data_IF_932569165684
#
_entry.id   IF_932569165684
#
_cell.length_a   1.000
_cell.length_b   1.000
_cell.length_c   1.000
_cell.angle_alpha   90.00
_cell.angle_beta   90.00
_cell.angle_gamma   90.00
#
_symmetry.space_group_name_H-M   'P 1'
#
loop_
_entity.id
_entity.type
_entity.pdbx_description
1 polymer ?
#
# COMPACT_ATOMS: atom_id res chain seq x y z
N UNK A 1 -4.41 -12.67 -10.86
CA UNK A 1 -5.08 -12.20 -9.95
C UNK A 1 -5.72 -13.61 -9.03
N UNK A 2 -5.48 -12.92 -8.15
CA UNK A 2 -5.94 -14.20 -6.95
C UNK A 2 -6.99 -13.08 -5.56
N UNK A 3 -7.91 -13.91 -4.66
CA UNK A 3 -8.87 -13.06 -3.86
C UNK A 3 -7.98 -13.34 -2.45
N UNK A 4 -7.71 -12.56 -1.93
CA UNK A 4 -7.54 -12.83 -0.20
C UNK A 4 -8.35 -12.18 0.24
N UNK A 5 -8.38 -12.69 1.86
CA UNK A 5 -9.43 -12.24 2.55
C UNK A 5 -8.36 -11.71 3.75
N UNK A 6 -8.58 -10.10 3.84
CA UNK A 6 -8.11 -9.54 5.07
C UNK A 6 -8.47 -9.40 6.06
N UNK A 7 -8.42 -9.70 7.20
CA UNK A 7 -9.07 -9.96 8.65
C UNK A 7 -8.34 -8.98 9.74
N UNK A 8 -8.77 -8.20 10.16
CA UNK A 8 -8.25 -7.89 11.79
C UNK A 8 -6.10 -6.94 10.81
N UNK A 9 -5.87 -6.63 10.32
CA UNK A 9 -4.69 -6.02 9.64
C UNK A 9 -4.50 -4.94 10.13
N UNK A 10 -3.39 -4.28 11.03
CA UNK A 10 -3.42 -3.35 12.12
C UNK A 10 -2.07 -2.85 11.04
N UNK A 11 -1.98 -1.49 10.82
CA UNK A 11 -0.26 -0.72 10.43
C UNK A 11 -0.13 0.56 11.63
N UNK A 12 1.39 0.19 11.71
CA UNK A 12 2.16 1.58 11.89
C UNK A 12 2.31 2.25 11.00
N UNK A 13 2.06 3.69 10.90
CA UNK A 13 2.48 4.14 10.10
C UNK A 13 2.57 5.64 9.90
N UNK A 14 3.05 6.60 8.55
CA UNK A 14 3.62 7.70 8.87
C UNK A 14 2.92 8.36 7.44
N UNK A 15 2.06 9.43 7.46
CA UNK A 15 1.44 10.16 6.72
C UNK A 15 2.23 11.04 6.20
N UNK A 16 1.94 11.66 4.88
CA UNK A 16 2.22 13.18 4.11
C UNK A 16 0.92 13.48 3.32
N UNK A 17 0.99 15.02 3.36
CA UNK A 17 -0.17 15.57 2.84
C UNK A 17 0.24 16.39 1.87
N UNK A 18 0.13 16.12 0.23
CA UNK A 18 0.52 16.99 -0.54
C UNK A 18 0.35 15.89 -1.76
N UNK A 19 0.83 16.72 -3.02
CA UNK A 19 0.50 16.31 -4.26
C UNK A 19 1.16 14.71 -4.59
N UNK A 20 1.00 14.01 -5.12
CA UNK A 20 1.43 12.93 -5.57
C UNK A 20 2.38 13.26 -6.23
N UNK A 21 3.81 12.06 -6.36
CA UNK A 21 4.55 11.98 -6.92
C UNK A 21 5.79 11.58 -6.35
N UNK A 22 7.04 12.03 -6.72
CA UNK A 22 8.37 12.13 -5.77
C UNK A 22 8.51 12.14 -4.48
N UNK A 23 7.69 12.76 -3.79
CA UNK A 23 7.65 13.11 -2.25
C UNK A 23 7.17 11.53 -1.93
N UNK A 24 6.30 10.88 -2.52
CA UNK A 24 5.88 9.33 -1.76
C UNK A 24 7.08 8.84 -1.64
N UNK A 25 7.88 8.59 -2.83
CA UNK A 25 8.80 7.63 -2.68
C UNK A 25 9.95 8.17 -1.61
N UNK A 26 10.13 9.19 -1.29
CA UNK A 26 11.14 10.42 -0.15
C UNK A 26 10.33 8.88 1.04
N UNK A 27 8.77 8.96 1.18
CA UNK A 27 8.04 9.22 2.62
C UNK A 27 8.59 7.24 2.80
N UNK A 28 8.56 6.58 1.58
CA UNK A 28 8.45 5.29 1.40
C UNK A 28 10.32 4.50 2.21
N UNK A 29 11.20 5.55 1.38
CA UNK A 29 12.58 5.35 1.35
C UNK A 29 12.90 5.90 3.08
N UNK A 30 12.16 7.04 3.63
CA UNK A 30 12.13 7.04 5.04
C UNK A 30 11.73 6.40 6.26
N UNK A 31 10.40 5.71 5.85
CA UNK A 31 9.83 4.93 6.57
C UNK A 31 10.74 3.18 6.70
N UNK A 32 11.14 2.95 5.73
CA UNK A 32 12.04 1.62 5.52
C UNK A 32 13.39 1.96 6.31
N UNK A 33 13.93 3.34 6.34
CA UNK A 33 14.86 3.38 7.06
C UNK A 33 14.55 3.36 8.86
N UNK A 34 13.62 4.16 8.95
CA UNK A 34 12.87 4.08 10.75
C UNK A 34 12.88 2.34 10.96
N UNK A 35 12.38 1.51 9.63
CA UNK A 35 11.94 0.24 10.23
C UNK A 35 13.78 -0.35 10.35
N UNK A 36 14.58 0.08 9.72
CA UNK A 36 15.98 -1.01 9.73
C UNK A 36 16.72 -0.11 11.26
N UNK A 37 16.56 1.20 11.56
CA UNK A 37 16.82 1.87 12.59
C UNK A 37 16.36 1.49 13.83
N UNK A 38 15.20 0.67 13.86
CA UNK A 38 14.51 0.47 15.23
C UNK A 38 14.32 -1.38 15.12
N UNK A 39 14.96 -2.22 14.23
CA UNK A 39 14.99 -3.53 13.98
C UNK A 39 13.28 -4.16 13.74
N UNK A 40 13.29 -3.26 12.82
CA UNK A 40 11.28 -3.90 12.47
C UNK A 40 11.54 -4.33 11.59
N UNK A 41 12.86 -4.13 10.59
CA UNK A 41 12.77 -4.45 9.22
C UNK A 41 13.33 -6.30 9.23
N UNK A 42 12.41 -7.14 8.80
CA UNK A 42 13.14 -8.51 8.65
C UNK A 42 12.42 -9.29 7.74
N UNK A 43 12.05 -10.31 7.01
CA UNK A 43 11.86 -11.10 6.25
C UNK A 43 10.68 -11.32 6.07
N UNK A 44 9.81 -11.47 7.23
CA UNK A 44 8.34 -11.27 7.58
C UNK A 44 7.92 -9.75 7.21
N UNK A 45 8.53 -9.03 6.92
CA UNK A 45 8.17 -7.49 7.09
C UNK A 45 7.08 -7.26 5.83
N UNK A 46 6.29 -6.71 5.61
CA UNK A 46 5.06 -6.11 5.02
C UNK A 46 4.70 -4.41 5.26
N UNK A 47 5.48 -4.06 4.08
CA UNK A 47 4.84 -2.50 4.05
C UNK A 47 3.84 -1.99 2.82
N UNK A 48 2.98 -1.28 3.15
CA UNK A 48 2.22 -1.02 2.84
C UNK A 48 1.99 0.72 2.20
N UNK A 49 1.68 0.60 0.99
CA UNK A 49 1.14 2.36 0.35
C UNK A 49 -0.21 2.78 0.21
N UNK A 50 -0.85 3.54 0.84
CA UNK A 50 -2.05 3.89 0.21
C UNK A 50 -2.27 5.00 0.14
N UNK A 51 -2.57 5.59 -1.11
CA UNK A 51 -3.43 6.68 -1.30
C UNK A 51 -4.79 6.81 -1.31
N UNK A 52 -5.15 7.68 0.04
CA UNK A 52 -6.09 8.04 0.19
C UNK A 52 -7.30 8.34 -0.05
N UNK A 53 -7.01 9.19 -1.14
CA UNK A 53 -7.90 10.08 -2.29
C UNK A 53 -7.30 10.22 -3.39
N UNK A 54 -8.60 10.32 -4.26
CA UNK A 54 -8.59 10.38 -5.61
C UNK A 54 -8.44 11.71 -5.63
N UNK A 55 -6.86 12.06 -7.02
CA UNK A 55 -6.41 12.94 -7.56
C UNK A 55 -7.24 13.91 -8.44
N UNK A 56 -8.01 12.71 -9.01
CA UNK A 56 -9.03 13.20 -9.88
C UNK A 56 -10.11 14.78 -9.26
N UNK A 57 -10.60 14.19 -8.34
CA UNK A 57 -11.71 15.04 -6.85
C UNK A 57 -11.27 15.54 -5.85
N UNK A 58 -9.82 15.47 -5.51
CA UNK A 58 -9.12 15.93 -4.42
C UNK A 58 -8.33 17.05 -4.66
N UNK A 59 -8.53 18.25 -4.25
CA UNK A 59 -7.20 19.33 -4.19
C UNK A 59 -5.92 18.51 -4.07
N UNK A 60 -5.06 18.94 -5.15
CA UNK A 60 -3.26 18.57 -4.76
C UNK A 60 -2.62 18.64 -3.60
N UNK A 61 -3.06 19.70 -2.52
CA UNK A 61 -2.51 20.52 -1.18
C UNK A 61 -3.34 19.15 -0.62
N UNK A 62 -4.14 18.82 -0.82
CA UNK A 62 -5.19 17.69 0.68
C UNK A 62 -5.10 16.15 0.18
N UNK A 63 -4.08 16.05 -0.68
CA UNK A 63 -3.81 14.52 -1.18
C UNK A 63 -3.45 13.61 0.07
N UNK A 64 -3.68 12.59 0.66
CA UNK A 64 -2.94 12.06 1.53
C UNK A 64 -2.65 10.49 1.29
N UNK A 65 -1.45 10.10 1.80
CA UNK A 65 -0.61 9.25 1.04
C UNK A 65 -0.20 8.50 2.36
N UNK A 66 -0.41 7.50 3.11
CA UNK A 66 0.62 6.32 4.11
C UNK A 66 1.21 5.94 3.57
N UNK A 67 2.19 5.54 4.27
CA UNK A 67 2.90 4.47 4.47
C UNK A 67 3.22 3.38 5.95
N UNK A 68 2.57 2.49 5.84
CA UNK A 68 2.71 1.66 6.82
C UNK A 68 3.74 0.06 6.53
N UNK A 69 3.19 -0.19 8.28
CA UNK A 69 4.33 -2.01 8.21
C UNK A 69 3.24 -2.44 8.98
N UNK A 70 2.90 -3.90 8.52
CA UNK A 70 1.59 -4.38 9.34
C UNK A 70 2.19 -4.98 10.90
N UNK A 71 1.58 -5.03 11.68
CA UNK A 71 1.90 -5.03 12.80
C UNK A 71 1.14 -5.69 13.42
N UNK A 72 1.32 -6.84 14.52
CA UNK A 72 0.63 -7.86 15.22
C UNK A 72 1.14 -6.78 17.29
N UNK A 73 -0.41 -7.39 17.74
CA UNK A 73 -0.44 -6.76 18.65
C UNK A 73 0.79 -7.06 20.07
N UNK A 74 1.71 -7.83 19.67
CA UNK A 74 2.85 -7.44 20.31
C UNK A 74 3.76 -6.39 20.37
N UNK A 75 3.82 -5.94 19.08
CA UNK A 75 4.69 -5.27 18.61
C UNK A 75 4.74 -3.56 18.90
N UNK A 76 5.77 -2.99 19.99
CA UNK A 76 5.79 -1.97 20.21
C UNK A 76 6.13 -1.07 19.66
N UNK A 77 5.53 -0.16 18.70
CA UNK A 77 5.71 0.83 17.92
C UNK A 77 5.47 2.31 18.22
N UNK A 78 6.29 3.27 17.72
CA UNK A 78 6.43 4.09 17.76
C UNK A 78 5.88 4.93 17.13
N UNK A 79 4.73 4.23 16.92
CA UNK A 79 3.85 5.26 15.46
C UNK A 79 2.50 5.16 15.61
N UNK A 80 2.07 6.11 14.93
CA UNK A 80 0.56 6.23 14.83
C UNK A 80 0.02 4.55 14.17
N UNK A 81 -1.53 4.05 14.80
CA UNK A 81 -1.28 2.95 14.00
C UNK A 81 -3.22 2.88 13.45
N UNK A 82 -3.46 2.35 12.98
CA UNK A 82 -4.45 2.06 12.34
C UNK A 82 -5.14 0.67 11.61
N UNK A 83 -6.54 0.78 11.80
CA UNK A 83 -6.87 -0.66 10.72
C UNK A 83 -6.95 -0.77 9.36
N UNK A 84 -6.89 -1.49 8.80
CA UNK A 84 -6.62 -1.54 7.33
C UNK A 84 -8.63 -2.33 7.09
N UNK A 85 -9.19 -1.78 6.37
CA UNK A 85 -10.82 -2.02 6.18
C UNK A 85 -10.82 -3.84 5.88
N UNK A 86 -11.20 -4.72 6.72
CA UNK A 86 -11.28 -6.20 6.66
C UNK A 86 -11.92 -6.67 5.03
N UNK A 87 -12.17 -7.41 4.13
CA UNK A 87 -12.94 -8.09 3.60
C UNK A 87 -11.94 -9.05 2.76
N UNK A 88 -12.25 -9.07 1.40
CA UNK A 88 -12.10 -9.48 0.17
C UNK A 88 -11.56 -8.49 -0.83
N UNK A 89 -10.37 -8.88 -1.15
CA UNK A 89 -9.13 -8.10 -1.71
C UNK A 89 -8.60 -8.69 -3.11
N UNK A 90 -8.74 -7.93 -4.44
CA UNK A 90 -7.96 -8.77 -5.66
C UNK A 90 -7.13 -8.74 -5.58
N UNK A 91 -5.94 -9.35 -5.81
CA UNK A 91 -4.46 -8.82 -5.17
C UNK A 91 -3.86 -9.21 -6.91
N UNK A 92 -3.30 -8.32 -7.52
CA UNK A 92 -2.36 -8.70 -8.84
C UNK A 92 -0.93 -8.23 -7.83
N UNK A 93 -0.26 -9.66 -8.36
CA UNK A 93 0.93 -9.48 -8.53
C UNK A 93 1.87 -8.98 -9.84
N UNK A 94 3.04 -7.75 -9.51
CA UNK A 94 3.59 -7.50 -11.25
C UNK A 94 5.40 -7.14 -10.98
N UNK A 95 5.88 -7.22 -11.37
CA UNK A 95 7.06 -7.02 -11.40
C UNK A 95 7.54 -5.89 -10.71
N UNK A 96 7.86 -5.62 -9.46
CA UNK A 96 8.32 -4.16 -9.46
C UNK A 96 9.48 -3.16 -10.15
N UNK A 97 8.92 -2.75 -10.78
CA UNK A 97 9.73 -1.95 -12.15
C UNK A 97 8.85 -0.78 -12.61
N UNK A 98 9.38 0.50 -12.63
CA UNK A 98 8.74 1.80 -13.17
C UNK A 98 7.82 1.68 -14.20
N UNK A 99 8.16 0.71 -15.46
CA UNK A 99 7.44 0.15 -16.28
C UNK A 99 6.11 -0.47 -15.92
N UNK A 100 6.27 -1.53 -15.06
CA UNK A 100 5.32 -2.45 -15.05
C UNK A 100 4.19 -1.87 -13.93
N UNK A 101 4.62 -0.78 -12.93
CA UNK A 101 3.89 -0.18 -12.20
C UNK A 101 3.16 1.08 -13.02
N UNK A 102 3.61 1.09 -13.81
CA UNK A 102 3.00 2.30 -14.80
C UNK A 102 2.49 1.99 -16.03
N UNK A 103 2.54 0.65 -16.51
CA UNK A 103 1.67 -0.38 -17.00
C UNK A 103 0.06 -0.66 -16.42
N UNK A 104 0.52 -1.33 -15.38
CA UNK A 104 -0.52 -1.32 -14.19
C UNK A 104 -1.78 -0.42 -13.99
N UNK A 105 -1.18 1.25 -13.60
CA UNK A 105 -2.59 2.11 -13.28
C UNK A 105 -2.85 2.13 -14.81
N UNK A 106 -2.14 2.65 -15.83
CA UNK A 106 -2.86 2.78 -17.29
C UNK A 106 -3.82 1.63 -17.48
N UNK A 107 -3.56 0.37 -17.11
CA UNK A 107 -4.50 -0.27 -17.35
C UNK A 107 -5.44 -0.84 -16.06
N UNK A 108 -5.88 -0.07 -15.06
CA UNK A 108 -6.69 0.18 -13.71
C UNK A 108 -8.07 -0.33 -14.52
N UNK A 109 -8.53 0.71 -14.98
CA UNK A 109 -9.81 1.25 -15.65
C UNK A 109 -10.61 -0.60 -16.21
N UNK A 110 -9.56 -0.54 -17.44
CA UNK A 110 -9.97 -2.16 -17.48
C UNK A 110 -10.13 -3.53 -17.07
N UNK A 111 -8.76 -3.23 -15.97
CA UNK A 111 -8.91 -4.52 -14.95
C UNK A 111 -10.12 -4.50 -13.40
N UNK A 112 -10.69 -3.12 -13.57
CA UNK A 112 -11.28 -3.08 -12.24
C UNK A 112 -13.32 -3.12 -13.22
N UNK A 113 -13.30 -2.76 -14.35
CA UNK A 113 -14.65 -3.56 -15.05
C UNK A 113 -14.93 -4.45 -14.71
N UNK A 114 -14.32 -5.78 -14.76
CA UNK A 114 -14.58 -6.99 -14.59
C UNK A 114 -14.87 -7.36 -13.54
N UNK A 115 -14.71 -6.53 -12.46
CA UNK A 115 -14.65 -6.83 -10.94
C UNK A 115 -15.39 -6.03 -10.16
N UNK A 116 -16.24 -6.93 -8.97
CA UNK A 116 -17.09 -5.91 -7.93
C UNK A 116 -16.32 -5.24 -7.45
N UNK A 117 -15.10 -3.89 -7.55
CA UNK A 117 -14.51 -3.38 -6.74
C UNK A 117 -15.52 -2.19 -6.00
N UNK A 118 -14.83 -1.76 -4.96
CA UNK A 118 -15.26 -0.87 -4.32
C UNK A 118 -14.36 0.41 -4.84
N UNK A 119 -14.94 1.43 -5.27
CA UNK A 119 -14.48 2.39 -5.62
C UNK A 119 -14.20 3.31 -4.86
N UNK A 120 -14.58 3.48 -3.69
CA UNK A 120 -14.63 4.58 -3.09
C UNK A 120 -13.47 4.11 -1.98
N UNK A 121 -12.93 2.96 -2.20
CA UNK A 121 -12.03 2.94 -0.86
C UNK A 121 -10.15 2.64 -2.12
N UNK A 122 -9.58 2.81 -0.71
CA UNK A 122 -7.84 3.27 -1.89
C UNK A 122 -7.68 1.68 -2.22
N UNK A 123 -6.51 1.94 -3.24
CA UNK A 123 -6.13 0.82 -3.34
C UNK A 123 -4.47 0.64 -3.28
N UNK A 124 -4.25 -0.47 -2.32
CA UNK A 124 -2.91 -1.08 -1.64
C UNK A 124 -2.03 -1.15 -2.15
N UNK A 125 -0.53 -0.37 -2.22
CA UNK A 125 0.41 -1.04 -2.53
C UNK A 125 0.76 -2.09 -1.55
N UNK A 126 1.05 -3.12 -2.49
CA UNK A 126 1.71 -4.26 -1.06
C UNK A 126 3.35 -4.61 -1.34
N UNK A 127 3.95 -4.12 -0.42
CA UNK A 127 6.06 -4.47 -0.39
C UNK A 127 6.29 -5.09 0.73
N UNK A 128 5.96 -6.74 0.44
CA UNK A 128 6.75 -7.56 1.61
C UNK A 128 7.88 -8.06 1.08
N UNK A 129 8.97 -8.10 2.27
CA UNK A 129 10.08 -8.46 1.89
C UNK A 129 10.51 -9.78 0.91
N UNK A 130 9.59 -11.08 1.01
CA UNK A 130 9.72 -12.30 0.58
C UNK A 130 9.53 -11.95 -1.12
N UNK A 131 8.35 -10.85 -1.65
CA UNK A 131 8.38 -10.48 -2.89
C UNK A 131 9.13 -9.77 -3.51
N UNK A 132 9.23 -8.70 -2.97
CA UNK A 132 10.60 -8.05 -2.89
C UNK A 132 12.02 -8.40 -3.89
N UNK A 133 12.32 -9.37 -2.82
CA UNK A 133 13.87 -10.65 -3.14
C UNK A 133 12.96 -11.08 -4.18
N UNK A 134 12.15 -11.46 -4.11
CA UNK A 134 11.62 -11.33 -6.16
C UNK A 134 11.80 -10.67 -7.12
N UNK A 135 11.79 -9.54 -6.75
CA UNK A 135 11.44 -7.93 -7.73
C UNK A 135 10.29 -8.36 -7.90
N UNK A 136 9.07 -8.70 -7.23
CA UNK A 136 7.17 -8.40 -7.23
C UNK A 136 7.00 -7.34 -6.12
N UNK A 137 5.74 -7.19 -6.68
CA UNK A 137 5.46 -5.98 -5.65
C UNK A 137 3.83 -6.28 -6.12
N UNK A 138 2.65 -6.24 -5.26
CA UNK A 138 1.44 -6.29 -5.42
C UNK A 138 0.72 -5.34 -5.12
N UNK A 139 -0.64 -5.18 -5.59
CA UNK A 139 -1.42 -4.16 -5.83
C UNK A 139 -3.09 -4.94 -5.45
N UNK A 140 -3.59 -4.45 -3.89
CA UNK A 140 -4.88 -5.02 -3.48
C UNK A 140 -6.20 -4.07 -3.48
N UNK A 141 -7.31 -4.55 -3.87
CA UNK A 141 -8.08 -4.22 -4.41
C UNK A 141 -9.16 -4.37 -3.74
N UNK A 142 -10.02 -3.75 -2.87
CA UNK A 142 -11.05 -4.15 -2.12
C UNK A 142 -12.52 -4.54 -2.94
N UNK A 143 -12.99 -5.48 -2.75
CA UNK A 143 -14.09 -5.80 -3.52
C UNK A 143 -15.43 -5.70 -2.30
N UNK A 144 -16.28 -4.87 -3.30
CA UNK A 144 -17.55 -4.94 -2.82
C UNK A 144 -18.54 -6.25 -1.99
#
# INVERSE_FOLDING_TARGET
MKIENFENITIGYMRRIGKYGYENTLLMEKFKNYLKENNLFNEDTVILGIALDDPKTTTPSSLRYDVGVIINENNNINLDTRKIDSGKYAVFEIPHTAEAVSDFWQNIGNLLSSLPADFKKPIIERYSAQKISQHLCEFCILLK
#
